data_IF_739803025716
#
_entry.id   IF_739803025716
#
_cell.length_a   1.000
_cell.length_b   1.000
_cell.length_c   1.000
_cell.angle_alpha   90.00
_cell.angle_beta   90.00
_cell.angle_gamma   90.00
#
_symmetry.space_group_name_H-M   'P 1'
#
loop_
_entity.id
_entity.type
_entity.pdbx_description
1 polymer ?
#
# COMPACT_ATOMS: atom_id res chain seq x y z
N UNK A 1 -0.20 -2.06 2.61
CA UNK A 1 0.50 -1.60 3.93
C UNK A 1 0.06 -0.79 4.16
N UNK A 2 -0.35 -0.69 5.88
CA UNK A 2 -0.66 0.31 6.48
C UNK A 2 -0.46 1.74 6.32
N UNK A 3 -1.30 3.09 6.16
CA UNK A 3 -1.34 4.26 5.78
C UNK A 3 -0.46 5.01 7.21
N UNK A 4 -0.23 6.52 7.00
CA UNK A 4 0.06 7.20 5.77
C UNK A 4 1.26 6.41 5.26
N UNK A 5 0.65 6.40 3.69
CA UNK A 5 1.46 5.63 2.54
C UNK A 5 3.13 6.42 2.11
N UNK A 6 3.43 6.98 3.35
CA UNK A 6 4.71 7.71 3.44
C UNK A 6 5.96 7.06 3.02
N UNK A 7 7.09 7.62 2.23
CA UNK A 7 8.03 6.75 2.30
C UNK A 7 9.22 8.13 1.63
N UNK A 8 10.50 7.65 2.12
CA UNK A 8 11.94 8.77 1.78
C UNK A 8 11.63 8.58 0.50
N UNK A 9 12.22 9.53 -0.11
CA UNK A 9 12.65 10.40 -1.54
C UNK A 9 13.03 9.29 -2.38
N UNK A 10 13.75 8.57 -2.37
CA UNK A 10 14.07 7.22 -3.11
C UNK A 10 12.87 6.50 -3.66
N UNK A 11 12.06 6.49 -2.72
CA UNK A 11 10.18 5.47 -3.28
C UNK A 11 9.80 6.87 -3.41
N UNK A 12 9.26 8.17 -2.71
CA UNK A 12 8.46 8.88 -3.37
C UNK A 12 8.54 9.15 -4.60
N UNK A 13 7.40 9.47 -5.34
CA UNK A 13 7.34 9.73 -6.83
C UNK A 13 7.79 8.34 -7.82
N UNK A 14 7.88 7.39 -7.19
CA UNK A 14 8.37 6.11 -8.19
C UNK A 14 7.57 5.98 -9.28
N UNK A 15 6.21 5.86 -9.00
CA UNK A 15 5.34 5.68 -9.55
C UNK A 15 4.12 6.72 -9.99
N UNK A 16 4.15 8.11 -9.56
CA UNK A 16 3.68 9.22 -10.12
C UNK A 16 4.78 10.69 -9.90
N UNK A 17 5.00 11.33 -10.55
CA UNK A 17 5.75 12.51 -10.32
C UNK A 17 4.63 13.51 -9.96
N UNK A 18 4.67 13.98 -8.81
CA UNK A 18 4.59 14.67 -7.95
C UNK A 18 4.59 15.73 -6.96
N UNK A 19 6.02 16.12 -6.99
CA UNK A 19 6.93 17.33 -6.51
C UNK A 19 6.38 18.21 -6.19
N UNK A 20 5.55 18.95 -7.16
CA UNK A 20 5.22 20.38 -7.29
C UNK A 20 3.74 20.07 -6.38
N UNK A 21 3.29 19.03 -5.68
CA UNK A 21 1.79 18.89 -5.18
C UNK A 21 1.92 18.68 -3.97
N UNK A 22 0.98 18.68 -3.17
CA UNK A 22 0.60 18.07 -2.38
C UNK A 22 0.72 16.39 -2.04
N UNK A 23 1.60 15.79 -1.36
CA UNK A 23 1.83 14.24 -1.36
C UNK A 23 0.27 13.58 -0.84
N UNK A 24 -0.50 13.40 -1.59
CA UNK A 24 -1.79 12.09 -1.05
C UNK A 24 -1.26 11.06 -0.41
N UNK A 25 -1.04 10.74 0.67
CA UNK A 25 -0.70 9.95 1.74
C UNK A 25 -1.64 9.25 2.45
N UNK A 26 -2.65 10.40 2.72
CA UNK A 26 -3.36 9.63 3.71
C UNK A 26 -5.34 9.22 2.70
N UNK A 27 -5.17 8.20 3.13
CA UNK A 27 -6.92 7.85 1.63
C UNK A 27 -8.08 8.23 2.80
N UNK A 28 -8.68 9.11 1.88
CA UNK A 28 -10.27 9.16 3.07
C UNK A 28 -10.62 7.24 3.04
N UNK A 29 -12.11 7.60 4.42
CA UNK A 29 -12.25 5.63 4.28
C UNK A 29 -13.51 6.31 4.28
N UNK A 30 -14.14 5.11 3.18
CA UNK A 30 -15.71 5.37 2.56
C UNK A 30 -15.87 5.04 1.08
N UNK A 31 -16.98 4.44 1.22
CA UNK A 31 -17.61 4.50 -0.21
C UNK A 31 -17.70 5.40 -0.87
N UNK A 32 -17.97 6.18 -2.27
CA UNK A 32 -17.99 6.81 -3.35
C UNK A 32 -17.49 7.98 -2.92
N UNK A 33 -16.30 7.90 -2.31
CA UNK A 33 -15.53 9.33 -1.71
C UNK A 33 -15.22 10.16 -2.89
N UNK A 34 -15.22 9.69 -4.25
CA UNK A 34 -14.86 10.92 -4.99
C UNK A 34 -16.28 11.55 -5.81
N UNK A 35 -17.47 10.98 -5.64
CA UNK A 35 -18.17 11.36 -5.80
C UNK A 35 -19.22 12.30 -4.70
N UNK A 36 -18.47 12.48 -3.54
CA UNK A 36 -18.46 12.52 -2.15
C UNK A 36 -18.03 14.75 -2.16
N UNK A 37 -17.14 14.14 -3.14
CA UNK A 37 -16.12 15.68 -3.34
C UNK A 37 -14.63 15.03 -1.85
N UNK A 38 -14.85 14.30 -1.13
CA UNK A 38 -13.16 13.97 -0.71
C UNK A 38 -11.87 13.60 -1.07
N UNK A 39 -12.31 13.55 -2.13
CA UNK A 39 -11.34 13.52 -2.99
C UNK A 39 -11.19 13.31 -4.64
N UNK A 40 -9.97 14.22 -5.30
CA UNK A 40 -10.55 14.22 -6.94
C UNK A 40 -9.79 12.53 -7.61
N UNK A 41 -10.36 11.75 -8.90
CA UNK A 41 -9.83 11.15 -9.00
C UNK A 41 -7.89 11.19 -9.52
N UNK A 42 -7.23 12.36 -9.98
CA UNK A 42 -6.29 13.04 -9.49
C UNK A 42 -5.44 12.40 -8.32
N UNK A 43 -6.61 12.43 -6.95
CA UNK A 43 -5.58 12.56 -6.20
C UNK A 43 -5.93 10.82 -5.19
N UNK A 44 -6.76 10.47 -6.09
CA UNK A 44 -6.76 8.79 -6.07
C UNK A 44 -5.85 8.58 -6.78
N UNK A 45 -5.08 8.62 -7.82
CA UNK A 45 -3.65 8.17 -8.78
C UNK A 45 -2.91 8.15 -7.66
N UNK A 46 -2.74 9.51 -7.36
CA UNK A 46 -1.57 9.83 -6.68
C UNK A 46 -1.51 8.79 -4.97
N UNK A 47 -2.67 8.23 -4.26
CA UNK A 47 -3.05 7.55 -3.44
C UNK A 47 -2.59 6.07 -3.90
N UNK A 48 -2.88 5.58 -5.05
CA UNK A 48 -2.10 4.08 -5.71
C UNK A 48 -1.13 4.30 -6.02
N UNK A 49 -0.26 5.39 -6.37
CA UNK A 49 1.04 5.79 -6.59
C UNK A 49 1.94 5.70 -5.02
N UNK A 50 1.46 6.15 -4.25
CA UNK A 50 2.10 6.64 -2.92
C UNK A 50 2.01 4.91 -2.42
N UNK A 51 0.73 4.11 -2.43
CA UNK A 51 0.55 3.16 -1.74
C UNK A 51 1.84 1.99 -2.41
N UNK A 52 1.90 1.95 -3.90
CA UNK A 52 2.87 1.30 -4.61
C UNK A 52 4.75 1.87 -4.29
N UNK A 53 4.65 2.79 -3.87
CA UNK A 53 5.89 3.25 -3.48
C UNK A 53 6.16 2.89 -2.39
N UNK A 54 4.99 2.49 -1.09
CA UNK A 54 5.48 1.80 0.11
C UNK A 54 5.87 0.37 0.27
N UNK A 55 4.83 -0.30 -0.99
CA UNK A 55 5.10 -1.49 -1.14
C UNK A 55 6.41 -1.76 -1.75
N UNK A 56 7.38 -0.95 -2.81
CA UNK A 56 8.63 -1.43 -3.19
C UNK A 56 9.78 -0.68 -1.92
N UNK A 57 9.44 0.02 -1.17
CA UNK A 57 10.06 0.27 -0.03
C UNK A 57 9.78 -1.06 1.22
N UNK A 58 9.11 -1.81 1.57
CA UNK A 58 9.00 -3.11 1.99
C UNK A 58 9.65 -3.95 1.13
N UNK A 59 9.35 -4.18 -0.06
CA UNK A 59 9.83 -5.18 -1.02
C UNK A 59 11.68 -5.33 -0.81
N UNK A 60 12.13 -3.84 -0.61
CA UNK A 60 13.65 -3.82 -0.49
C UNK A 60 14.05 -4.31 1.14
N UNK A 61 13.21 -4.05 1.64
CA UNK A 61 13.63 -4.65 2.76
C UNK A 61 13.27 -6.01 3.24
N UNK A 62 12.40 -6.77 3.00
CA UNK A 62 12.23 -8.32 2.38
C UNK A 62 13.46 -8.50 2.00
N UNK A 63 13.79 -7.90 1.16
CA UNK A 63 15.31 -8.51 -0.11
C UNK A 63 16.41 -8.82 0.73
N UNK A 64 16.23 -7.55 2.48
CA UNK A 64 17.16 -7.75 2.95
C UNK A 64 17.36 -8.54 4.27
N UNK A 65 16.51 -9.11 4.32
CA UNK A 65 16.15 -10.62 5.18
C UNK A 65 16.18 -11.45 4.55
N UNK A 66 15.97 -11.85 2.99
CA UNK A 66 15.99 -12.70 2.33
C UNK A 66 17.85 -13.13 2.35
N UNK A 67 18.46 -11.96 1.90
CA UNK A 67 19.77 -11.70 1.53
C UNK A 67 20.41 -12.48 2.78
N UNK A 68 20.21 -11.94 4.34
CA UNK A 68 20.34 -12.64 5.76
C UNK A 68 20.61 -13.97 5.72
N UNK A 69 19.23 -14.79 5.55
CA UNK A 69 18.50 -15.91 4.84
C UNK A 69 19.65 -16.59 4.27
N UNK A 70 20.40 -15.88 3.36
CA UNK A 70 21.15 -16.78 2.03
C UNK A 70 22.85 -16.83 2.53
N UNK A 71 23.25 -15.82 3.16
CA UNK A 71 24.12 -15.16 3.67
C UNK A 71 24.36 -16.35 4.85
N UNK A 72 23.61 -16.42 5.83
CA UNK A 72 24.37 -17.32 6.78
C UNK A 72 23.36 -19.06 6.70
N UNK A 73 23.46 -19.24 5.51
CA UNK A 73 22.84 -20.56 5.25
C UNK A 73 21.62 -21.33 6.13
N UNK A 74 20.31 -20.37 6.44
CA UNK A 74 19.57 -20.49 7.07
C UNK A 74 18.47 -21.51 6.64
N UNK A 75 18.29 -21.37 5.21
CA UNK A 75 17.32 -22.24 4.91
C UNK A 75 17.27 -23.26 4.94
N UNK A 76 18.46 -24.19 5.22
CA UNK A 76 18.14 -25.92 6.15
C UNK A 76 17.27 -26.65 7.18
N UNK A 77 17.03 -25.33 8.29
CA UNK A 77 16.55 -25.70 9.29
C UNK A 77 15.39 -24.38 9.51
N UNK A 78 15.05 -23.21 8.56
CA UNK A 78 14.62 -21.98 9.05
C UNK A 78 13.30 -21.76 7.69
N UNK A 79 11.88 -22.51 8.06
CA UNK A 79 10.94 -21.80 7.72
C UNK A 79 10.52 -20.47 7.27
N UNK A 80 10.13 -19.88 5.92
CA UNK A 80 9.70 -18.51 6.26
C UNK A 80 8.21 -18.54 5.93
N UNK A 81 7.09 -17.77 6.35
CA UNK A 81 6.13 -17.67 5.97
C UNK A 81 5.73 -16.10 5.46
N UNK A 82 5.36 -15.55 4.75
CA UNK A 82 5.16 -14.12 4.84
C UNK A 82 3.39 -14.28 4.53
N UNK A 83 3.01 -13.07 5.33
CA UNK A 83 1.49 -13.17 5.25
C UNK A 83 1.23 -11.36 5.27
N UNK A 84 0.02 -11.33 5.42
CA UNK A 84 -0.72 -10.17 5.61
C UNK A 84 -2.05 -10.20 6.20
N UNK A 85 -2.10 -9.20 7.19
CA UNK A 85 -3.38 -9.43 8.92
C UNK A 85 -4.62 -9.17 7.62
N UNK A 86 -4.86 -8.02 6.45
CA UNK A 86 -5.82 -7.98 5.74
C UNK A 86 -5.23 -7.07 4.34
N UNK A 87 -6.16 -6.97 3.33
CA UNK A 87 -5.90 -5.73 2.08
C UNK A 87 -6.25 -4.13 2.70
N UNK A 88 -5.89 -3.90 1.38
CA UNK A 88 -6.78 -2.40 1.50
C UNK A 88 -7.21 -1.75 -0.02
N UNK A 89 -8.56 -1.30 0.23
CA UNK A 89 -9.06 -1.04 -1.06
C UNK A 89 -8.58 0.53 -1.47
N UNK A 90 -8.25 0.28 -2.68
CA UNK A 90 -7.58 1.99 -3.33
C UNK A 90 -8.82 2.30 -4.47
N UNK A 91 -10.20 1.76 -4.09
CA UNK A 91 -11.21 2.70 -5.02
C UNK A 91 -11.28 1.79 -6.81
N UNK A 92 -11.25 0.72 -6.40
CA UNK A 92 -11.63 -0.28 -7.81
C UNK A 92 -12.79 -0.40 -7.51
N UNK A 93 -13.55 -0.34 -6.52
CA UNK A 93 -15.39 -0.94 -6.43
C UNK A 93 -15.78 0.08 -5.85
N UNK A 94 -16.75 0.72 -5.99
CA UNK A 94 -17.47 2.15 -5.54
C UNK A 94 -16.72 2.93 -4.78
N UNK A 95 -15.88 3.48 -5.48
CA UNK A 95 -14.79 4.18 -5.38
C UNK A 95 -14.08 4.13 -3.54
N UNK A 96 -14.42 2.70 -3.05
CA UNK A 96 -14.33 2.68 -1.89
C UNK A 96 -12.58 2.73 -1.30
N UNK A 97 -12.16 3.38 -0.52
CA UNK A 97 -10.47 3.51 0.12
C UNK A 97 -10.88 3.20 1.53
N UNK A 98 -9.51 2.34 1.73
CA UNK A 98 -9.63 1.86 3.60
C UNK A 98 -9.60 0.64 3.70
N UNK A 99 -9.65 -0.04 4.77
CA UNK A 99 -9.93 -1.33 5.15
C UNK A 99 -10.95 -2.13 4.86
N UNK A 100 -10.81 -3.56 4.30
CA UNK A 100 -11.97 -4.06 4.87
C UNK A 100 -13.13 -4.16 5.79
N UNK A 101 -14.45 -3.91 5.72
CA UNK A 101 -14.94 -3.27 6.67
C UNK A 101 -15.44 -5.11 7.43
N UNK A 102 -14.61 -5.16 9.00
CA UNK A 102 -14.99 -6.26 9.44
C UNK A 102 -16.38 -6.73 10.05
N UNK A 103 -17.56 -7.68 9.66
CA UNK A 103 -16.93 -9.35 8.66
C UNK A 103 -17.75 -8.55 7.30
N UNK A 104 -17.16 -8.45 6.06
CA UNK A 104 -17.41 -8.79 4.95
C UNK A 104 -18.30 -10.27 4.95
N UNK A 105 -19.61 -10.66 5.12
CA UNK A 105 -20.46 -11.92 5.23
C UNK A 105 -21.12 -11.80 3.83
N UNK A 106 -20.74 -12.31 2.91
CA UNK A 106 -21.05 -13.01 1.85
C UNK A 106 -19.54 -13.70 0.95
N UNK A 107 -19.04 -15.12 1.00
CA UNK A 107 -18.67 -15.16 0.30
C UNK A 107 -19.24 -16.22 -0.70
N UNK A 108 -20.62 -16.35 -0.87
CA UNK A 108 -21.49 -16.76 -1.66
C UNK A 108 -22.61 -15.96 -2.51
#
# INVERSE_FOLDING_TARGET
PHEPFDTPERWAYRYHDQRDEPLQIWPPYGRHVIEKGFITEHQAEQLRANYGAKLSMIDHWLGKVLDSMDNNGLWDDTALFLVTDHGHYLGERDEMFGKPLSPIYNLL
#
